data_IF_001989654194
#
_entry.id   IF_001989654194
#
_cell.length_a   1.000
_cell.length_b   1.000
_cell.length_c   1.000
_cell.angle_alpha   90.00
_cell.angle_beta   90.00
_cell.angle_gamma   90.00
#
_symmetry.space_group_name_H-M   'P 1'
#
loop_
_entity.id
_entity.type
_entity.pdbx_description
1 polymer ?
#
# COMPACT_ATOMS: atom_id res chain seq x y z
N UNK A 1 -27.60 10.71 6.18
CA UNK A 1 -25.83 10.93 5.75
C UNK A 1 -24.80 10.46 6.77
N UNK A 2 -23.95 9.43 6.33
CA UNK A 2 -22.91 9.00 7.17
C UNK A 2 -21.70 9.57 6.55
N UNK A 3 -20.78 10.42 7.81
CA UNK A 3 -20.24 11.63 7.37
C UNK A 3 -18.77 10.48 6.98
N UNK A 4 -18.72 11.18 5.77
CA UNK A 4 -17.37 10.48 4.84
C UNK A 4 -16.12 10.55 5.66
N UNK A 5 -15.40 9.89 6.37
CA UNK A 5 -14.26 10.55 6.80
C UNK A 5 -13.34 11.72 6.60
N UNK A 6 -13.39 12.85 7.40
CA UNK A 6 -12.43 13.89 6.38
C UNK A 6 -11.06 13.44 6.63
N UNK A 7 -10.36 13.09 5.42
CA UNK A 7 -8.76 12.77 5.45
C UNK A 7 -8.20 13.75 5.95
N UNK A 8 -7.19 13.37 7.21
CA UNK A 8 -6.07 13.94 7.71
C UNK A 8 -5.24 14.83 6.33
N UNK A 9 -4.38 15.92 6.50
CA UNK A 9 -3.20 16.46 6.18
C UNK A 9 -2.43 15.57 5.45
N UNK A 10 -2.12 15.07 7.01
CA UNK A 10 -0.59 13.91 7.41
C UNK A 10 -1.23 12.90 8.43
N UNK A 11 -0.51 12.13 8.83
CA UNK A 11 -0.50 10.93 9.64
C UNK A 11 0.96 10.55 10.34
N UNK A 12 0.38 10.26 11.71
CA UNK A 12 1.58 9.66 12.29
C UNK A 12 1.68 8.58 12.30
N UNK A 13 3.26 7.51 12.55
CA UNK A 13 3.65 6.42 12.12
C UNK A 13 2.74 5.70 13.22
N UNK A 14 1.98 6.02 14.13
CA UNK A 14 0.68 5.60 15.22
C UNK A 14 0.27 5.25 14.85
N UNK A 15 -0.78 6.35 13.78
CA UNK A 15 -2.06 6.10 13.46
C UNK A 15 -1.71 5.48 11.98
N UNK A 16 -0.93 5.51 11.61
CA UNK A 16 -0.76 4.76 10.29
C UNK A 16 -0.80 3.07 10.50
N UNK A 17 0.00 2.70 11.84
CA UNK A 17 -0.28 1.78 12.28
C UNK A 17 -1.24 0.73 13.01
N UNK A 18 -2.16 1.79 13.47
CA UNK A 18 -3.49 1.66 13.88
C UNK A 18 -4.67 1.56 13.02
N UNK A 19 -4.28 2.19 11.51
CA UNK A 19 -5.38 1.92 10.34
C UNK A 19 -5.23 0.85 9.51
N UNK A 20 -3.70 0.86 9.09
CA UNK A 20 -3.22 -0.41 8.30
C UNK A 20 -3.15 -2.00 8.75
N UNK A 21 -3.03 -1.84 10.28
CA UNK A 21 -2.40 -3.48 11.03
C UNK A 21 -1.30 -3.20 11.55
N UNK A 22 -0.16 -2.51 10.41
CA UNK A 22 1.63 -2.43 10.57
C UNK A 22 2.11 -2.53 11.62
N UNK A 23 2.84 -2.84 11.95
CA UNK A 23 3.29 -2.83 13.21
C UNK A 23 4.81 -1.05 13.02
N UNK A 24 4.62 -0.62 14.39
CA UNK A 24 5.95 0.79 14.44
C UNK A 24 6.82 0.34 13.25
N UNK A 25 7.47 -0.96 13.77
CA UNK A 25 8.88 -1.92 13.24
C UNK A 25 8.71 -1.92 12.20
N UNK A 26 7.83 -2.43 11.54
CA UNK A 26 7.66 -2.81 10.32
C UNK A 26 7.39 -1.09 9.15
N UNK A 27 7.11 -0.12 10.04
CA UNK A 27 6.92 0.63 8.75
C UNK A 27 8.33 1.28 8.88
N UNK A 28 9.49 1.41 9.93
CA UNK A 28 10.41 1.87 10.08
C UNK A 28 11.30 1.08 8.94
N UNK A 29 11.03 -0.36 9.47
CA UNK A 29 11.87 -1.16 8.36
C UNK A 29 11.96 -0.70 6.82
N UNK A 30 10.63 -0.77 6.60
CA UNK A 30 9.92 -0.53 5.07
C UNK A 30 10.76 0.99 4.84
N UNK A 31 10.50 1.99 5.58
CA UNK A 31 11.52 3.11 4.74
C UNK A 31 12.89 2.72 5.28
N UNK A 32 13.37 2.46 6.02
CA UNK A 32 14.58 2.33 5.70
C UNK A 32 15.47 1.05 4.71
N UNK A 33 14.55 0.54 4.16
CA UNK A 33 15.15 0.04 3.10
C UNK A 33 14.21 0.05 1.98
N UNK A 34 13.56 1.75 2.21
CA UNK A 34 12.91 2.36 0.74
C UNK A 34 12.40 1.53 -0.11
N UNK A 35 11.20 0.65 1.04
CA UNK A 35 10.06 0.26 0.10
C UNK A 35 9.12 0.95 -0.33
N UNK A 36 9.33 2.12 1.09
CA UNK A 36 7.83 3.01 0.61
C UNK A 36 8.33 3.57 2.16
N UNK A 37 8.33 4.78 1.62
CA UNK A 37 9.28 6.38 2.23
C UNK A 37 7.89 7.43 2.59
N UNK A 38 8.03 7.96 3.80
CA UNK A 38 7.16 8.83 4.36
C UNK A 38 7.54 10.25 2.89
N UNK A 39 6.17 10.75 2.42
CA UNK A 39 6.50 11.32 1.64
C UNK A 39 6.68 12.86 2.06
N UNK A 40 5.94 12.76 3.66
CA UNK A 40 6.15 14.32 4.00
C UNK A 40 7.46 14.42 4.73
N UNK A 41 8.34 15.14 4.52
CA UNK A 41 10.09 15.39 4.83
C UNK A 41 9.56 15.82 6.71
N UNK A 42 10.46 14.87 6.78
CA UNK A 42 11.11 15.40 8.62
C UNK A 42 11.54 16.72 8.45
N UNK A 43 11.32 17.75 9.47
CA UNK A 43 11.78 19.17 9.35
C UNK A 43 13.06 19.48 10.40
N UNK A 44 14.06 20.27 10.34
CA UNK A 44 15.22 20.04 11.68
C UNK A 44 14.27 21.45 12.57
N UNK A 45 14.08 21.04 13.84
CA UNK A 45 13.53 21.43 14.85
C UNK A 45 15.12 22.26 15.56
N UNK A 46 14.66 23.68 15.95
CA UNK A 46 15.88 24.73 17.07
C UNK A 46 16.10 24.06 18.29
N UNK A 47 15.81 22.74 18.85
CA UNK A 47 16.32 21.68 19.53
C UNK A 47 17.47 21.13 19.59
N UNK A 48 18.17 21.10 17.67
CA UNK A 48 18.63 20.14 17.64
C UNK A 48 18.11 18.67 17.03
N UNK A 49 16.95 18.38 16.89
CA UNK A 49 16.16 17.37 16.47
C UNK A 49 15.61 17.10 15.42
N UNK A 50 14.25 16.14 14.85
CA UNK A 50 14.03 16.69 13.62
C UNK A 50 12.23 16.43 14.21
N UNK A 51 11.49 17.01 13.05
CA UNK A 51 10.01 16.68 13.26
C UNK A 51 9.70 15.11 13.16
N UNK A 52 8.57 15.01 13.92
CA UNK A 52 8.05 13.44 13.83
C UNK A 52 7.57 13.02 12.09
N UNK A 53 8.25 11.83 11.99
CA UNK A 53 7.41 11.55 10.39
C UNK A 53 6.06 11.37 10.46
N UNK A 54 5.81 11.68 9.33
CA UNK A 54 4.12 11.80 8.75
C UNK A 54 4.43 11.62 7.34
N UNK A 55 3.19 10.50 7.10
CA UNK A 55 2.40 10.07 6.04
C UNK A 55 1.43 11.00 5.69
N UNK A 56 1.09 11.39 4.36
CA UNK A 56 0.31 11.98 3.51
C UNK A 56 -0.97 10.91 3.48
N UNK A 57 -2.50 11.15 3.02
CA UNK A 57 -3.59 10.17 3.05
C UNK A 57 -2.72 9.37 1.60
N UNK A 58 -2.12 9.80 0.54
CA UNK A 58 -1.72 8.75 -0.50
C UNK A 58 -0.82 7.60 0.04
N UNK A 59 0.33 8.16 1.18
CA UNK A 59 1.31 7.32 1.31
C UNK A 59 0.10 5.91 2.66
N UNK A 60 -0.67 6.68 3.14
CA UNK A 60 -1.40 5.67 3.75
C UNK A 60 -2.16 4.60 3.20
N UNK A 61 -2.35 5.28 1.93
CA UNK A 61 -3.51 4.40 0.94
C UNK A 61 -2.66 3.17 0.59
N UNK A 62 -1.61 3.40 -0.15
CA UNK A 62 -0.49 2.65 -0.48
C UNK A 62 -0.19 1.52 0.48
N UNK A 63 0.75 1.86 1.51
CA UNK A 63 0.59 1.53 2.73
C UNK A 63 -0.19 0.41 3.10
N UNK A 64 -1.79 0.81 3.34
CA UNK A 64 -2.83 -0.11 3.01
C UNK A 64 -3.18 -1.46 2.55
N UNK A 65 -2.78 -1.27 1.06
CA UNK A 65 -2.55 -2.54 0.29
C UNK A 65 -1.04 -3.44 0.30
N UNK A 66 -0.37 -2.31 0.31
CA UNK A 66 0.79 -3.60 1.04
C UNK A 66 0.50 -3.81 2.26
N UNK A 67 -0.10 -3.82 2.93
CA UNK A 67 -0.58 -4.49 4.22
C UNK A 67 -1.62 -5.79 4.04
N UNK A 68 -2.32 -5.36 2.87
CA UNK A 68 -3.32 -6.33 2.65
C UNK A 68 -2.38 -7.57 1.55
N UNK A 69 -1.56 -7.28 1.27
CA UNK A 69 -0.64 -7.66 0.19
C UNK A 69 0.29 -8.69 1.20
N UNK A 70 0.37 -8.02 2.10
CA UNK A 70 1.44 -9.05 3.38
C UNK A 70 0.57 -9.98 3.92
N UNK A 71 -0.59 -9.61 4.42
CA UNK A 71 -1.75 -10.37 4.62
C UNK A 71 -2.06 -11.67 3.92
N UNK A 72 -1.82 -11.41 2.80
CA UNK A 72 -2.40 -12.36 1.62
C UNK A 72 -1.03 -13.63 1.70
N UNK A 73 0.10 -13.17 2.13
CA UNK A 73 1.37 -13.92 2.19
C UNK A 73 2.57 -13.36 1.30
N UNK A 74 2.47 -12.68 0.32
CA UNK A 74 3.60 -11.93 -0.76
C UNK A 74 4.40 -11.55 0.25
N UNK A 75 5.51 -12.04 -0.06
CA UNK A 75 6.79 -11.77 0.48
C UNK A 75 7.40 -10.26 0.20
N UNK A 76 7.98 -9.88 0.77
CA UNK A 76 8.63 -8.43 0.85
C UNK A 76 9.11 -8.47 -0.59
N UNK A 77 9.69 -9.10 -0.68
CA UNK A 77 10.82 -9.51 -1.77
C UNK A 77 9.87 -9.74 -3.24
N UNK A 78 8.70 -10.22 -3.23
CA UNK A 78 7.58 -10.39 -4.31
C UNK A 78 7.34 -8.85 -4.37
N UNK A 79 6.82 -8.13 -3.08
CA UNK A 79 6.15 -6.45 -3.34
C UNK A 79 7.24 -5.67 -3.52
N UNK A 80 8.77 -5.96 -3.60
CA UNK A 80 9.87 -5.08 -4.26
C UNK A 80 9.76 -5.37 -5.77
N UNK A 81 9.51 -6.63 -6.02
CA UNK A 81 9.38 -7.11 -7.81
C UNK A 81 8.13 -5.93 -8.21
N UNK A 82 7.28 -6.33 -7.50
CA UNK A 82 5.84 -5.53 -8.02
C UNK A 82 5.96 -4.36 -8.49
N UNK A 83 6.44 -3.31 -7.30
CA UNK A 83 6.73 -2.33 -6.88
C UNK A 83 8.33 -0.99 -8.38
N UNK A 84 8.68 -2.23 -8.44
CA UNK A 84 9.99 -2.03 -9.37
C UNK A 84 9.06 -2.09 -11.02
N UNK A 85 8.16 -2.96 -10.93
CA UNK A 85 7.30 -3.71 -12.44
C UNK A 85 6.54 -2.11 -13.05
N UNK A 86 5.97 -2.15 -11.63
CA UNK A 86 4.80 -0.51 -12.26
C UNK A 86 6.23 0.73 -12.26
N UNK A 87 7.12 0.91 -11.77
CA UNK A 87 7.76 1.84 -11.96
C UNK A 87 8.46 1.74 -13.28
N UNK A 88 9.33 0.74 -13.75
CA UNK A 88 10.59 0.57 -15.06
C UNK A 88 8.89 0.09 -15.82
N UNK A 89 8.35 -0.53 -15.86
CA UNK A 89 7.12 -0.95 -17.17
C UNK A 89 6.37 -0.03 -17.92
N UNK A 90 5.49 0.20 -16.23
CA UNK A 90 4.39 1.22 -16.85
C UNK A 90 4.52 2.75 -16.12
N UNK A 91 5.27 3.09 -15.65
CA UNK A 91 5.70 4.49 -15.28
C UNK A 91 5.02 5.07 -14.24
N UNK A 92 4.13 4.21 -13.62
CA UNK A 92 3.42 4.66 -12.67
C UNK A 92 3.85 4.21 -11.29
N UNK A 93 2.84 5.01 -10.36
CA UNK A 93 3.01 4.44 -8.91
C UNK A 93 2.07 3.20 -8.51
N UNK A 94 1.90 3.26 -7.08
CA UNK A 94 1.40 2.12 -6.61
C UNK A 94 -0.21 2.54 -6.74
N UNK A 95 -0.13 4.19 -5.64
CA UNK A 95 -1.51 4.84 -6.09
C UNK A 95 -2.00 4.68 -7.28
N UNK A 96 -1.73 5.09 -8.58
CA UNK A 96 -2.35 5.04 -9.56
C UNK A 96 -2.80 3.53 -10.11
N UNK A 97 -2.19 2.39 -9.73
CA UNK A 97 -3.02 1.42 -9.91
C UNK A 97 -3.80 0.89 -9.35
N UNK A 98 -3.96 1.23 -7.92
CA UNK A 98 -4.98 0.80 -6.99
C UNK A 98 -6.11 1.46 -6.88
N UNK A 99 -6.38 2.89 -8.30
CA UNK A 99 -7.53 3.48 -8.53
C UNK A 99 -8.29 2.46 -9.88
N UNK A 100 -9.67 2.99 -9.59
CA UNK A 100 -10.50 2.40 -10.91
C UNK A 100 -9.87 3.35 -11.83
N UNK A 101 -9.82 4.22 -11.59
CA UNK A 101 -9.63 5.27 -13.04
C UNK A 101 -8.02 5.33 -13.37
N UNK A 102 -7.19 4.80 -12.63
CA UNK A 102 -5.72 4.30 -13.46
C UNK A 102 -5.63 3.82 -14.86
N UNK A 103 -4.60 4.16 -15.06
CA UNK A 103 -4.22 3.40 -16.60
C UNK A 103 -3.86 1.90 -16.22
N UNK A 104 -3.94 1.59 -15.13
CA UNK A 104 -3.35 0.04 -15.00
C UNK A 104 -4.62 -0.17 -13.59
N UNK A 105 -4.96 -1.27 -13.45
CA UNK A 105 -5.67 -2.10 -12.09
C UNK A 105 -4.85 -3.40 -12.13
N UNK A 106 -4.37 -3.15 -10.60
CA UNK A 106 -4.25 -4.57 -10.31
C UNK A 106 -5.12 -5.36 -9.86
N UNK A 107 -4.70 -6.76 -10.24
CA UNK A 107 -5.39 -7.86 -10.06
C UNK A 107 -4.12 -8.85 -9.79
N UNK A 108 -4.97 -10.05 -8.44
CA UNK A 108 -4.51 -10.73 -6.95
C UNK A 108 -4.76 -12.42 -7.56
N UNK A 109 -3.96 -13.60 -7.87
CA UNK A 109 -4.55 -14.16 -8.03
C UNK A 109 -3.84 -15.32 -7.31
N UNK A 110 -3.86 -16.08 -5.91
CA UNK A 110 -2.96 -16.28 -4.80
C UNK A 110 -2.49 -15.19 -4.38
N UNK A 111 -0.62 -16.18 -4.44
CA UNK A 111 0.41 -15.41 -4.30
C UNK A 111 1.28 -14.40 -6.01
N UNK A 112 0.43 -14.55 -6.58
CA UNK A 112 0.51 -14.11 -8.03
C UNK A 112 -0.07 -12.63 -8.05
N UNK A 113 0.43 -11.41 -8.94
CA UNK A 113 0.07 -10.09 -9.15
C UNK A 113 0.07 -9.90 -10.50
N UNK A 114 -0.99 -9.11 -11.11
CA UNK A 114 -1.13 -9.06 -12.52
C UNK A 114 -1.38 -7.60 -12.85
N UNK A 115 -1.19 -6.87 -13.85
CA UNK A 115 -1.43 -5.51 -13.98
C UNK A 115 -2.55 -5.97 -15.33
N UNK A 116 -3.78 -4.90 -15.70
CA UNK A 116 -4.23 -4.76 -16.86
C UNK A 116 -4.49 -3.25 -16.70
N UNK A 117 -4.51 -2.92 -18.13
CA UNK A 117 -4.14 -1.67 -18.52
C UNK A 117 -5.45 -1.70 -19.34
N UNK A 118 -5.77 -0.17 -19.28
CA UNK A 118 -7.34 0.36 -20.16
C UNK A 118 -7.11 -0.47 -21.31
N UNK A 119 -6.69 -1.08 -22.22
CA UNK A 119 -6.81 -1.47 -23.29
C UNK A 119 -7.39 -2.98 -23.24
N UNK A 120 -7.14 -3.56 -21.37
CA UNK A 120 -7.78 -4.82 -21.48
C UNK A 120 -6.50 -5.89 -20.98
N UNK A 121 -4.74 -5.68 -21.61
CA UNK A 121 -4.12 -6.43 -21.77
C UNK A 121 -3.25 -6.40 -20.08
N UNK A 122 -3.44 -7.93 -20.28
CA UNK A 122 -2.54 -8.44 -18.76
C UNK A 122 -1.37 -8.51 -18.66
N UNK A 123 -0.75 -8.11 -17.66
CA UNK A 123 0.92 -8.88 -17.88
C UNK A 123 1.07 -9.51 -16.18
N UNK A 124 1.66 -10.08 -15.81
CA UNK A 124 2.28 -11.04 -14.81
C UNK A 124 3.09 -9.81 -14.16
N UNK A 125 2.97 -9.22 -13.03
CA UNK A 125 4.10 -8.12 -12.57
C UNK A 125 5.42 -9.14 -11.54
N UNK A 126 5.08 -10.04 -11.80
CA UNK A 126 6.51 -11.00 -10.81
C UNK A 126 7.31 -11.83 -11.61
N UNK A 127 6.91 -12.48 -12.94
CA UNK A 127 7.66 -13.34 -13.93
C UNK A 127 7.99 -12.31 -15.05
N UNK A 128 7.07 -11.67 -15.17
CA UNK A 128 7.61 -10.69 -16.87
C UNK A 128 6.18 -9.86 -17.33
N UNK A 129 6.81 -8.95 -16.76
CA UNK A 129 6.09 -7.79 -16.44
C UNK A 129 6.01 -6.85 -17.41
N UNK A 130 7.01 -7.15 -18.39
CA UNK A 130 7.10 -6.69 -19.65
C UNK A 130 6.49 -7.34 -21.10
N UNK A 131 6.24 -8.39 -20.86
CA UNK A 131 5.54 -9.27 -21.76
C UNK A 131 3.96 -9.53 -22.04
N UNK A 132 2.62 -9.46 -22.67
CA UNK A 132 1.34 -9.19 -22.34
C UNK A 132 1.02 -11.06 -22.43
N UNK A 133 0.34 -11.25 -21.45
CA UNK A 133 -0.66 -12.88 -21.53
C UNK A 133 -1.63 -12.68 -22.42
N UNK A 134 -1.86 -13.59 -23.26
CA UNK A 134 -3.18 -14.06 -23.87
C UNK A 134 -4.19 -14.58 -22.87
N UNK A 135 -4.71 -13.72 -22.25
CA UNK A 135 -5.80 -14.59 -21.68
C UNK A 135 -7.27 -14.72 -22.21
N UNK A 136 -6.99 -16.16 -21.47
CA UNK A 136 -7.97 -17.11 -22.35
C UNK A 136 -9.51 -17.30 -21.40
N UNK A 137 -10.61 -17.09 -22.18
CA UNK A 137 -11.94 -16.99 -21.31
C UNK A 137 -11.63 -15.76 -19.76
N UNK A 138 -12.78 -15.80 -19.31
CA UNK A 138 -12.91 -14.89 -18.31
C UNK A 138 -11.93 -14.81 -16.74
N UNK A 139 -10.85 -15.23 -16.89
CA UNK A 139 -9.83 -15.10 -15.56
C UNK A 139 -10.45 -14.46 -14.13
N UNK A 140 -10.78 -15.22 -13.00
CA UNK A 140 -11.35 -14.93 -12.41
C UNK A 140 -10.55 -14.48 -11.02
N UNK A 141 -9.67 -12.97 -11.52
CA UNK A 141 -8.82 -12.06 -10.66
C UNK A 141 -9.52 -11.70 -9.74
N UNK A 142 -8.94 -11.54 -8.18
CA UNK A 142 -9.56 -10.49 -7.95
C UNK A 142 -8.62 -8.91 -7.78
N UNK A 143 -9.43 -8.05 -8.05
CA UNK A 143 -8.90 -6.35 -8.05
C UNK A 143 -8.63 -6.03 -6.18
N UNK A 144 -6.87 -5.96 -6.51
CA UNK A 144 -6.08 -4.94 -5.25
C UNK A 144 -6.73 -4.09 -5.15
N UNK A 145 -7.59 -3.66 -4.25
CA UNK A 145 -7.82 -2.39 -3.34
C UNK A 145 -7.29 -2.22 -2.01
N UNK A 146 -7.51 -1.34 -1.76
CA UNK A 146 -6.54 -0.78 -0.45
C UNK A 146 -7.88 -0.62 0.19
N UNK A 147 -7.77 -1.00 1.55
CA UNK A 147 -8.67 -1.06 2.80
C UNK A 147 -8.22 -0.67 3.76
N UNK A 148 -8.54 0.36 4.27
CA UNK A 148 -8.09 1.23 5.71
C UNK A 148 -8.78 0.46 6.59
N UNK A 149 -8.80 -0.64 7.54
CA UNK A 149 -9.50 -1.44 7.92
C UNK A 149 -8.88 -0.61 9.62
N UNK A 150 -9.63 0.22 10.12
CA UNK A 150 -9.06 0.47 11.63
C UNK A 150 -8.82 -0.66 12.67
N UNK A 151 -8.18 -0.63 13.22
CA UNK A 151 -7.97 -1.83 14.28
C UNK A 151 -8.91 -1.12 15.55
N UNK A 152 -9.48 -2.29 15.97
CA UNK A 152 -10.50 -1.75 17.33
C UNK A 152 -9.50 -1.49 18.44
N UNK A 153 -10.08 -0.33 18.73
CA UNK A 153 -9.25 -0.02 20.03
C UNK A 153 -9.65 -0.81 21.14
N UNK A 154 -8.33 -1.64 21.64
CA UNK A 154 -8.27 -3.17 22.59
C UNK A 154 -8.45 -2.17 23.71
N UNK A 155 -9.95 -1.86 24.42
CA UNK A 155 -10.40 -1.14 25.79
C UNK A 155 -9.50 -2.08 26.78
N UNK A 156 -8.66 -1.31 27.45
CA UNK A 156 -7.66 -1.73 28.97
C UNK A 156 -9.28 -1.19 29.80
N UNK A 157 -9.27 -2.86 30.48
CA UNK A 157 -9.96 -3.23 31.75
C UNK A 157 -9.14 -2.21 32.46
N UNK A 158 -9.78 -1.44 32.96
CA UNK A 158 -9.63 -0.85 34.74
C UNK A 158 -9.56 -1.81 35.30
N UNK A 159 -9.19 -2.63 36.20
CA UNK A 159 -9.28 -3.22 37.35
C UNK A 159 -9.20 -2.05 38.52
N UNK A 160 -10.82 -2.99 39.07
CA UNK A 160 -11.37 -2.07 40.04
C UNK A 160 -10.41 -2.50 41.51
N UNK A 161 -9.17 -1.84 42.22
CA UNK A 161 -9.52 -2.10 43.56
C UNK A 161 -10.37 -1.60 44.05
#
# INVERSE_FOLDING_TARGET
MPRSPKLKQSYSAREVAALTGLTARQLQWWDSRQLLSASVASRPTAAGGFTERRYSPVDLYELSALAELRRRGFTVQRIRKMLAALREHFKIRLFEALGDEGPVTLLIDGQEVYARTAAGTVYNLLESPGQPLLVLGQPVLETLRASVRGRPRRKTRKTKT
#
